data_IF_028036147758
#
_entry.id   IF_028036147758
#
_cell.length_a   1.000
_cell.length_b   1.000
_cell.length_c   1.000
_cell.angle_alpha   90.00
_cell.angle_beta   90.00
_cell.angle_gamma   90.00
#
_symmetry.space_group_name_H-M   'P 1'
#
loop_
_entity.id
_entity.type
_entity.pdbx_description
1 polymer ?
#
# COMPACT_ATOMS: atom_id res chain seq x y z
N UNK A 1 15.59 2.49 11.76
CA UNK A 1 14.67 3.21 13.11
C UNK A 1 13.48 2.05 12.69
N UNK A 2 13.46 1.86 14.82
CA UNK A 2 12.76 1.52 15.10
C UNK A 2 11.39 2.00 14.42
N UNK A 3 10.23 1.07 14.07
CA UNK A 3 8.72 2.21 13.58
C UNK A 3 8.40 1.84 15.05
N UNK A 4 8.49 3.31 15.58
CA UNK A 4 7.60 3.40 16.61
C UNK A 4 6.12 3.54 16.59
N UNK A 5 5.32 3.02 16.82
CA UNK A 5 4.17 2.76 16.99
C UNK A 5 3.53 4.40 17.04
N UNK A 6 3.91 4.79 17.85
CA UNK A 6 3.43 6.04 18.03
C UNK A 6 3.38 7.27 17.02
N UNK A 7 4.38 6.79 16.01
CA UNK A 7 4.13 7.59 14.72
C UNK A 7 3.27 7.12 13.64
N UNK A 8 3.03 6.17 13.40
CA UNK A 8 1.84 5.69 12.70
C UNK A 8 0.65 5.53 13.93
N UNK A 9 -0.16 7.00 13.23
CA UNK A 9 -1.66 6.90 14.49
C UNK A 9 -3.13 5.86 13.98
N UNK A 10 -3.28 5.58 13.10
CA UNK A 10 -3.71 4.40 12.50
C UNK A 10 -3.07 2.92 12.73
N UNK A 11 -1.79 2.63 13.32
CA UNK A 11 -1.40 1.33 14.11
C UNK A 11 -1.79 1.79 15.14
N UNK A 12 -2.13 2.60 15.90
CA UNK A 12 -2.10 2.60 17.40
C UNK A 12 -3.63 2.96 17.86
N UNK A 13 -4.51 3.36 17.08
CA UNK A 13 -5.72 3.28 16.89
C UNK A 13 -6.34 1.61 16.66
N UNK A 14 -6.38 0.71 15.53
CA UNK A 14 -6.46 -0.37 15.62
C UNK A 14 -5.83 -1.25 16.99
N UNK A 15 -4.60 -0.81 17.05
CA UNK A 15 -4.07 -1.99 18.53
C UNK A 15 -5.22 -1.32 19.51
N UNK A 16 -5.35 0.05 19.56
CA UNK A 16 -6.58 0.31 20.78
C UNK A 16 -8.12 -0.12 20.83
N UNK A 17 -7.99 -0.30 19.59
CA UNK A 17 -9.37 -1.76 19.43
C UNK A 17 -9.34 -2.87 19.35
N UNK A 18 -8.41 -3.97 20.08
CA UNK A 18 -8.09 -5.06 20.16
C UNK A 18 -7.15 -5.88 18.89
N UNK A 19 -7.37 -5.18 18.10
CA UNK A 19 -6.45 -5.89 16.93
C UNK A 19 -4.92 -6.41 17.29
N UNK A 20 -4.76 -7.23 17.12
CA UNK A 20 -3.14 -8.35 16.91
C UNK A 20 -2.99 -7.33 15.82
N UNK A 21 -0.97 -6.41 15.97
CA UNK A 21 -1.12 -5.79 14.52
C UNK A 21 0.35 -6.26 14.32
N UNK A 22 0.74 -7.30 13.04
CA UNK A 22 2.36 -7.63 12.24
C UNK A 22 2.89 -5.78 11.55
N UNK A 23 4.03 -5.96 11.81
CA UNK A 23 4.47 -4.71 11.20
C UNK A 23 6.19 -5.08 10.58
N UNK A 24 5.86 -5.73 9.76
CA UNK A 24 6.75 -6.04 9.16
C UNK A 24 7.85 -5.07 8.50
N UNK A 25 9.28 -4.81 8.67
CA UNK A 25 9.91 -4.10 8.16
C UNK A 25 10.53 -5.03 6.55
N UNK A 26 10.03 -4.14 5.02
CA UNK A 26 9.82 -4.41 4.14
C UNK A 26 11.87 -4.93 3.64
N UNK A 27 11.64 -5.57 2.56
CA UNK A 27 12.99 -5.90 2.01
C UNK A 27 14.14 -4.41 1.63
N UNK A 28 15.14 -4.55 2.51
CA UNK A 28 16.03 -3.32 2.41
C UNK A 28 15.94 -2.09 3.15
N UNK A 29 15.02 -2.61 4.20
CA UNK A 29 14.47 -1.58 5.44
C UNK A 29 15.01 -2.04 6.69
N UNK A 30 15.34 -1.31 7.67
CA UNK A 30 15.31 -1.60 9.21
C UNK A 30 16.54 -2.69 9.17
N UNK A 31 15.85 -3.89 9.75
CA UNK A 31 16.98 -5.17 9.84
C UNK A 31 16.76 -6.16 8.29
N UNK A 32 15.98 -6.09 7.75
CA UNK A 32 15.20 -6.89 6.82
C UNK A 32 16.50 -6.92 5.97
N UNK A 33 16.91 -8.08 5.43
CA UNK A 33 18.07 -8.18 4.31
C UNK A 33 17.65 -7.47 2.95
N UNK A 34 18.59 -6.88 2.19
CA UNK A 34 18.30 -6.70 0.57
C UNK A 34 19.00 -5.53 0.26
N UNK A 35 19.53 -5.29 -0.88
CA UNK A 35 19.90 -4.36 -1.29
C UNK A 35 19.29 -3.11 -2.03
N UNK A 36 18.27 -3.42 -2.60
CA UNK A 36 17.56 -2.58 -3.33
C UNK A 36 15.79 -2.63 -2.79
N UNK A 37 15.54 -1.38 -2.48
CA UNK A 37 13.60 -0.61 -2.81
C UNK A 37 13.17 -1.15 -4.56
N UNK A 38 11.61 -1.59 -4.57
CA UNK A 38 11.52 -2.17 -5.68
C UNK A 38 10.22 -1.68 -5.82
N UNK A 39 10.10 -0.99 -5.41
CA UNK A 39 8.65 0.21 -5.00
C UNK A 39 7.45 -0.90 -5.01
N UNK A 40 7.51 -1.60 -4.39
CA UNK A 40 5.86 -2.85 -4.53
C UNK A 40 5.72 -4.39 -5.86
N UNK A 41 7.14 -4.20 -6.01
CA UNK A 41 7.59 -5.17 -7.69
C UNK A 41 7.38 -6.45 -6.61
N UNK A 42 9.08 -6.55 -5.99
CA UNK A 42 8.97 -7.71 -4.98
C UNK A 42 8.24 -8.09 -3.62
N UNK A 43 8.09 -6.88 -3.21
CA UNK A 43 7.59 -6.61 -2.14
C UNK A 43 6.19 -6.98 -1.94
N UNK A 44 5.27 -7.29 -2.85
CA UNK A 44 3.96 -7.83 -3.08
C UNK A 44 3.99 -9.67 -2.44
N UNK A 45 5.30 -9.86 -3.03
CA UNK A 45 5.76 -11.52 -2.44
C UNK A 45 6.24 -11.34 -1.23
N UNK A 46 6.58 -10.45 -0.65
CA UNK A 46 7.29 -10.87 0.80
C UNK A 46 5.97 -10.68 1.75
N UNK A 47 4.61 -9.75 1.18
CA UNK A 47 3.67 -9.35 1.60
C UNK A 47 2.94 -10.54 2.05
N UNK A 48 2.68 -11.66 0.81
CA UNK A 48 1.97 -12.64 0.85
C UNK A 48 2.78 -13.79 1.82
N UNK A 49 4.24 -13.44 2.16
CA UNK A 49 4.75 -14.68 2.37
C UNK A 49 4.68 -14.34 3.72
N UNK A 50 4.73 -12.74 4.55
CA UNK A 50 4.20 -12.57 5.78
C UNK A 50 3.17 -13.06 6.56
N UNK A 51 1.72 -12.91 5.24
CA UNK A 51 0.66 -13.35 5.99
C UNK A 51 0.93 -14.64 5.84
N UNK A 52 1.11 -15.39 5.48
CA UNK A 52 1.56 -16.97 5.13
C UNK A 52 2.26 -17.43 6.63
N UNK A 53 3.40 -16.66 7.00
CA UNK A 53 4.15 -16.33 8.15
C UNK A 53 2.93 -16.42 9.37
N UNK A 54 2.50 -15.04 9.28
CA UNK A 54 1.20 -15.21 10.35
C UNK A 54 0.44 -16.05 10.64
N UNK A 55 0.13 -17.11 9.88
CA UNK A 55 -1.04 -17.99 9.63
C UNK A 55 -0.69 -19.05 10.29
N UNK A 56 1.13 -19.40 9.57
CA UNK A 56 1.37 -20.87 10.13
C UNK A 56 2.36 -20.59 11.57
N UNK A 57 2.58 -19.09 12.21
CA UNK A 57 3.33 -18.86 12.83
C UNK A 57 2.98 -18.05 13.96
N UNK A 58 2.17 -17.27 14.04
CA UNK A 58 1.46 -16.14 14.69
C UNK A 58 -0.01 -16.66 15.28
N UNK A 59 -0.58 -17.81 15.17
CA UNK A 59 -2.12 -18.22 15.06
C UNK A 59 -2.76 -17.49 14.34
N UNK A 60 -2.64 -16.97 13.16
CA UNK A 60 -3.48 -15.89 12.38
C UNK A 60 -4.53 -16.60 11.63
N UNK A 61 -4.18 -17.85 11.44
CA UNK A 61 -5.14 -18.87 10.44
C UNK A 61 -6.63 -18.79 10.90
N UNK A 62 -6.75 -18.62 11.89
CA UNK A 62 -8.48 -18.88 12.39
C UNK A 62 -8.66 -17.31 12.36
N UNK A 63 -8.09 -16.35 12.00
CA UNK A 63 -8.09 -15.29 12.31
C UNK A 63 -8.71 -14.58 10.56
N UNK A 64 -9.38 -12.86 11.23
CA UNK A 64 -9.73 -12.24 10.13
C UNK A 64 -8.17 -11.76 9.54
N UNK A 65 -7.64 -11.26 8.74
CA UNK A 65 -6.55 -10.55 8.40
C UNK A 65 -6.84 -9.77 7.80
N UNK A 66 -6.61 -8.38 7.71
CA UNK A 66 -6.57 -7.00 7.33
C UNK A 66 -5.26 -6.80 6.60
N UNK A 67 -5.40 -6.15 5.55
CA UNK A 67 -4.11 -5.39 5.05
C UNK A 67 -4.11 -4.17 5.05
N UNK A 68 -3.21 -3.58 5.88
CA UNK A 68 -2.92 -2.04 6.02
C UNK A 68 -2.04 -1.75 4.87
N UNK A 69 -1.55 -0.41 4.17
CA UNK A 69 -0.37 0.33 4.05
C UNK A 69 -0.45 1.76 3.30
N UNK A 70 0.41 2.50 3.89
CA UNK A 70 0.83 3.71 3.21
C UNK A 70 1.72 4.06 1.84
N UNK A 71 1.19 4.75 1.16
CA UNK A 71 1.97 5.12 -0.04
C UNK A 71 2.89 3.78 -0.60
N UNK A 72 4.32 4.21 -0.66
CA UNK A 72 5.10 2.44 -0.80
C UNK A 72 4.04 1.25 -0.05
N UNK A 73 4.05 1.48 0.81
CA UNK A 73 3.39 0.38 1.81
C UNK A 73 1.79 -0.18 1.09
N UNK A 74 1.14 0.82 0.27
CA UNK A 74 -0.19 0.94 0.00
C UNK A 74 -0.28 -0.29 -1.41
N UNK A 75 0.59 0.80 -2.42
CA UNK A 75 1.35 0.21 -3.82
C UNK A 75 1.19 -1.72 -3.24
N UNK A 76 2.53 -1.73 -2.20
CA UNK A 76 2.92 -2.79 -2.11
C UNK A 76 1.31 -4.44 -1.68
N UNK A 77 0.50 -3.56 -0.87
CA UNK A 77 -0.68 -4.36 -0.27
C UNK A 77 -1.67 -4.83 -1.20
N UNK A 78 -1.81 -3.38 -2.64
CA UNK A 78 -2.52 -3.83 -3.42
C UNK A 78 -2.53 -4.76 -4.31
N UNK A 79 -1.05 -4.43 -4.92
CA UNK A 79 -0.29 -5.67 -5.71
C UNK A 79 -0.24 -6.43 -5.52
N UNK A 80 0.07 -7.11 -3.78
CA UNK A 80 -0.43 -8.48 -3.51
C UNK A 80 -1.39 -9.04 -3.82
N UNK A 81 -2.76 -8.24 -3.65
CA UNK A 81 -3.97 -8.68 -3.80
C UNK A 81 -4.46 -9.34 -5.05
N UNK A 82 -3.34 -8.79 -5.96
CA UNK A 82 -3.69 -9.36 -7.28
C UNK A 82 -3.12 -10.95 -7.58
N UNK A 83 -2.35 -10.89 -6.16
CA UNK A 83 -1.80 -12.58 -6.47
C UNK A 83 -3.09 -13.38 -5.33
N UNK A 84 -2.41 -14.83 -5.32
CA UNK A 84 -3.49 -15.63 -4.69
C UNK A 84 -3.09 -15.84 -3.05
N UNK A 85 -4.21 -14.77 -2.44
CA UNK A 85 -3.69 -14.44 -0.75
C UNK A 85 -4.33 -15.70 -0.40
N UNK A 86 -3.96 -16.25 1.19
CA UNK A 86 -4.84 -16.93 1.83
C UNK A 86 -6.27 -16.49 2.22
N UNK A 87 -7.22 -17.23 2.19
CA UNK A 87 -8.83 -16.55 2.09
C UNK A 87 -8.99 -16.03 3.54
N UNK A 88 -8.39 -16.10 4.93
CA UNK A 88 -8.59 -15.52 6.06
C UNK A 88 -7.76 -13.88 5.42
N UNK A 89 -7.90 -13.51 4.62
CA UNK A 89 -7.77 -12.18 4.23
C UNK A 89 -9.11 -11.48 3.70
N UNK A 90 -9.44 -10.22 4.72
CA UNK A 90 -10.98 -10.09 4.39
C UNK A 90 -10.84 -8.60 3.70
N UNK A 91 -10.00 -8.13 3.91
CA UNK A 91 -10.45 -6.76 3.74
C UNK A 91 -8.68 -5.67 3.20
N UNK A 92 -8.58 -4.58 2.59
CA UNK A 92 -7.24 -3.53 2.68
C UNK A 92 -8.14 -2.32 2.60
N UNK A 93 -7.06 -1.65 3.70
CA UNK A 93 -7.21 -0.52 3.88
C UNK A 93 -5.43 0.59 3.17
N UNK A 94 -6.30 0.94 1.85
CA UNK A 94 -5.19 1.42 1.46
C UNK A 94 -5.16 3.27 1.22
N UNK A 95 -3.84 3.33 2.08
CA UNK A 95 -3.43 5.02 2.20
C UNK A 95 -2.47 5.48 1.23
N UNK A 96 -2.81 6.64 0.47
CA UNK A 96 -2.16 7.41 -0.55
C UNK A 96 -1.46 6.22 -1.44
N UNK A 97 -1.66 5.19 -2.35
CA UNK A 97 -1.19 4.55 -2.93
C UNK A 97 -1.01 5.11 -4.60
N UNK A 98 0.22 4.58 -5.26
CA UNK A 98 0.44 4.91 -6.43
C UNK A 98 -0.18 4.08 -7.38
N UNK A 99 -0.24 3.98 -8.66
CA UNK A 99 -0.68 3.48 -9.84
C UNK A 99 0.41 2.54 -9.73
N UNK A 100 1.59 2.88 -10.16
CA UNK A 100 2.56 1.79 -10.59
C UNK A 100 3.90 2.55 -10.40
N UNK A 101 4.92 1.84 -10.50
CA UNK A 101 6.44 2.14 -9.94
C UNK A 101 6.66 3.43 -11.15
N UNK A 102 6.60 2.72 -12.43
CA UNK A 102 6.67 3.86 -13.63
C UNK A 102 5.89 4.75 -13.27
N UNK A 103 4.90 5.15 -12.77
CA UNK A 103 3.96 6.24 -13.15
C UNK A 103 4.29 7.18 -11.95
N UNK A 104 5.08 6.50 -10.58
CA UNK A 104 4.98 7.56 -9.38
C UNK A 104 6.82 8.00 -9.62
N UNK A 105 7.29 7.53 -10.55
CA UNK A 105 8.76 8.15 -10.72
C UNK A 105 9.19 9.02 -11.59
N UNK A 106 8.22 8.88 -12.74
CA UNK A 106 7.81 9.33 -13.90
C UNK A 106 6.93 11.00 -13.18
N UNK A 107 5.94 11.01 -12.78
CA UNK A 107 5.63 12.04 -11.44
C UNK A 107 6.67 12.88 -10.90
N UNK A 108 7.55 12.16 -10.12
CA UNK A 108 8.25 12.85 -9.05
C UNK A 108 9.56 13.34 -9.88
N UNK A 109 10.05 12.67 -11.08
CA UNK A 109 11.31 13.43 -11.86
C UNK A 109 10.80 14.63 -12.80
N UNK A 110 9.15 14.65 -12.87
CA UNK A 110 8.69 15.97 -13.58
C UNK A 110 8.73 17.27 -12.65
N UNK A 111 8.23 16.73 -11.67
CA UNK A 111 6.99 17.60 -10.22
C UNK A 111 8.57 18.11 -9.65
N UNK A 112 9.15 16.97 -8.93
CA UNK A 112 10.41 17.53 -7.99
C UNK A 112 11.81 18.06 -8.46
N UNK A 113 12.14 17.61 -9.71
CA UNK A 113 13.38 17.32 -9.92
C UNK A 113 13.51 18.40 -11.05
N UNK A 114 12.22 18.75 -12.02
CA UNK A 114 11.79 19.58 -13.03
C UNK A 114 12.29 19.15 -14.56
N UNK A 115 12.86 17.39 -14.63
CA UNK A 115 13.59 17.12 -15.85
C UNK A 115 12.34 16.69 -16.64
N UNK A 116 13.00 15.97 -17.83
CA UNK A 116 12.07 15.23 -18.66
C UNK A 116 12.09 14.13 -18.23
N UNK A 117 11.22 13.40 -18.39
CA UNK A 117 11.23 11.82 -17.90
C UNK A 117 11.31 10.67 -18.68
N UNK A 118 11.82 11.48 -20.18
CA UNK A 118 12.13 10.96 -21.37
C UNK A 118 13.61 11.56 -21.92
N UNK A 119 14.53 10.74 -22.63
CA UNK A 119 14.38 9.13 -22.15
C UNK A 119 14.82 8.83 -20.48
N UNK A 120 15.06 9.52 -19.94
CA UNK A 120 15.59 8.94 -18.28
C UNK A 120 14.85 7.97 -17.99
N UNK A 121 13.52 7.80 -18.01
CA UNK A 121 13.37 7.02 -17.08
C UNK A 121 13.43 5.32 -17.69
N UNK A 122 13.96 5.64 -19.14
CA UNK A 122 14.12 4.26 -19.69
C UNK A 122 15.40 3.49 -19.55
N UNK A 123 16.81 4.68 -19.01
CA UNK A 123 18.24 4.25 -18.47
C UNK A 123 17.40 3.67 -17.39
N UNK A 124 16.67 4.02 -16.15
CA UNK A 124 16.47 3.61 -15.24
C UNK A 124 15.95 2.28 -15.00
N UNK A 125 14.92 2.46 -15.65
CA UNK A 125 14.31 1.16 -15.98
C UNK A 125 15.72 -0.42 -16.14
N UNK A 126 16.43 0.07 -17.08
CA UNK A 126 17.73 -0.56 -17.67
C UNK A 126 18.00 -0.98 -16.44
N UNK A 127 18.79 0.06 -15.51
CA UNK A 127 19.99 0.10 -14.32
C UNK A 127 18.99 -0.89 -13.11
N UNK A 128 17.54 -0.75 -13.23
CA UNK A 128 16.47 -1.03 -12.27
C UNK A 128 17.14 -3.28 -12.43
N UNK A 129 16.94 -3.59 -14.40
CA UNK A 129 17.10 -5.00 -15.01
C UNK A 129 18.26 -5.23 -14.42
N UNK A 130 19.22 -4.52 -14.58
CA UNK A 130 20.65 -4.95 -14.43
C UNK A 130 21.25 -5.61 -12.96
N UNK A 131 21.08 -3.81 -12.36
CA UNK A 131 21.88 -4.06 -11.07
C UNK A 131 20.32 -4.83 -9.79
N UNK A 132 19.18 -4.58 -10.26
CA UNK A 132 18.05 -5.19 -9.32
C UNK A 132 17.42 -6.28 -9.35
N UNK A 133 17.72 -6.82 -10.81
CA UNK A 133 16.99 -8.08 -11.39
C UNK A 133 15.32 -7.29 -11.27
N UNK A 134 14.95 -6.53 -11.86
CA UNK A 134 13.39 -6.37 -12.00
C UNK A 134 12.74 -5.30 -12.38
N UNK A 135 12.01 -4.33 -13.50
CA UNK A 135 11.58 -3.84 -14.39
C UNK A 135 10.51 -3.08 -13.33
N UNK A 136 10.20 -1.38 -13.48
CA UNK A 136 9.50 -0.66 -12.89
C UNK A 136 8.27 -0.96 -13.63
N UNK A 137 8.18 -1.31 -14.40
CA UNK A 137 6.99 -1.89 -14.90
C UNK A 137 6.50 -3.38 -15.07
N UNK A 138 7.14 -4.54 -14.18
CA UNK A 138 6.36 -5.79 -14.42
C UNK A 138 5.18 -5.87 -12.65
N UNK A 139 4.99 -4.90 -12.20
CA UNK A 139 3.96 -4.79 -11.64
C UNK A 139 3.11 -3.02 -11.83
N UNK A 140 1.73 -3.48 -11.65
CA UNK A 140 0.98 -2.07 -11.78
C UNK A 140 -0.01 -2.70 -10.32
N UNK A 141 -0.51 -1.75 -9.97
CA UNK A 141 -1.76 -1.68 -8.83
C UNK A 141 -2.59 -1.95 -9.31
N UNK A 142 -3.29 -0.84 -10.63
CA UNK A 142 -3.87 -1.36 -11.47
C UNK A 142 -4.47 -2.62 -12.10
N UNK A 143 -3.41 -3.48 -13.00
CA UNK A 143 -3.35 -4.94 -13.43
C UNK A 143 -3.71 -5.74 -11.99
N UNK A 144 -3.35 -5.33 -10.55
CA UNK A 144 -3.61 -6.38 -9.57
C UNK A 144 -5.38 -6.25 -9.16
N UNK A 145 -5.66 -4.39 -9.61
CA UNK A 145 -7.34 -4.28 -8.84
C UNK A 145 -8.08 -4.66 -9.99
N UNK A 146 -7.78 -5.02 -11.49
CA UNK A 146 -8.65 -5.52 -12.15
C UNK A 146 -9.30 -7.19 -11.67
N UNK A 147 -8.37 -7.67 -11.16
CA UNK A 147 -7.93 -9.06 -10.73
C UNK A 147 -8.46 -9.60 -9.24
N UNK A 148 -8.73 -8.48 -8.27
CA UNK A 148 -8.79 -8.35 -6.92
C UNK A 148 -10.57 -8.64 -6.55
N UNK A 149 -10.33 -9.63 -5.72
CA UNK A 149 -11.79 -10.05 -5.36
C UNK A 149 -11.69 -9.37 -3.70
N UNK A 150 -10.58 -8.99 -2.85
CA UNK A 150 -11.11 -8.49 -1.64
C UNK A 150 -11.31 -6.73 -1.45
N UNK A 151 -12.14 -6.89 -0.63
CA UNK A 151 -12.54 -5.90 -0.69
C UNK A 151 -11.36 -4.61 -0.05
N UNK A 152 -11.35 -3.29 -0.10
CA UNK A 152 -10.97 -1.91 -0.48
C UNK A 152 -11.08 -1.31 0.04
N UNK A 153 -10.79 -0.54 1.19
CA UNK A 153 -11.10 1.00 1.59
C UNK A 153 -10.00 1.87 0.92
N UNK A 154 -10.34 2.89 0.16
CA UNK A 154 -9.33 3.85 -0.10
C UNK A 154 -9.37 4.84 0.11
N UNK A 155 -8.40 5.29 0.66
CA UNK A 155 -8.36 6.61 1.74
C UNK A 155 -6.56 7.55 0.96
N UNK A 156 -7.36 8.60 0.51
CA UNK A 156 -6.34 9.71 0.33
C UNK A 156 -6.24 11.01 0.73
N UNK A 157 -5.61 11.90 1.05
CA UNK A 157 -5.34 13.62 1.28
C UNK A 157 -5.61 14.30 -0.51
N UNK A 158 -6.75 15.25 -0.64
CA UNK A 158 -6.43 15.95 -1.79
C UNK A 158 -5.37 17.22 -2.40
N UNK A 159 -4.57 17.02 -0.86
CA UNK A 159 -3.28 18.23 -1.27
C UNK A 159 -2.13 17.32 -1.24
N UNK A 160 -2.04 15.83 -1.50
CA UNK A 160 -0.83 15.37 -1.51
C UNK A 160 -0.08 16.17 -3.07
N UNK A 161 0.88 16.25 -2.79
CA UNK A 161 1.93 16.80 -3.68
C UNK A 161 2.77 15.89 -4.16
N UNK A 162 2.79 14.95 -3.39
CA UNK A 162 4.16 13.44 -3.62
C UNK A 162 3.47 12.41 -4.81
N UNK A 163 2.32 11.82 -4.22
CA UNK A 163 1.29 11.00 -4.43
C UNK A 163 0.10 11.67 -5.49
N UNK A 164 -0.15 12.47 -6.22
CA UNK A 164 -1.39 12.91 -6.88
C UNK A 164 -2.78 12.22 -6.34
N UNK A 165 -3.38 12.88 -6.05
CA UNK A 165 -4.88 12.25 -5.46
C UNK A 165 -5.66 11.28 -6.60
N UNK A 166 -5.71 11.44 -7.64
CA UNK A 166 -5.69 11.25 -9.24
C UNK A 166 -4.92 9.60 -9.36
N UNK A 167 -3.77 9.58 -8.96
CA UNK A 167 -3.79 7.93 -9.14
C UNK A 167 -4.57 7.00 -8.12
N UNK A 168 -4.82 7.24 -6.97
CA UNK A 168 -6.32 6.93 -5.99
C UNK A 168 -7.65 7.02 -6.83
N UNK A 169 -7.28 7.61 -7.15
CA UNK A 169 -9.10 7.43 -8.32
C UNK A 169 -8.98 6.24 -9.58
N UNK A 170 -7.89 6.52 -10.04
CA UNK A 170 -7.49 5.54 -11.36
C UNK A 170 -7.00 3.67 -10.48
N UNK A 171 -7.00 4.06 -9.48
CA UNK A 171 -6.71 2.74 -8.67
C UNK A 171 -8.13 2.14 -8.26
N UNK A 172 -8.88 2.76 -7.50
CA UNK A 172 -10.42 2.53 -7.27
C UNK A 172 -10.93 2.29 -8.71
N UNK A 173 -11.33 2.93 -9.41
CA UNK A 173 -11.83 2.88 -10.85
C UNK A 173 -11.56 1.25 -11.50
N UNK A 174 -10.27 1.42 -11.45
CA UNK A 174 -10.11 -0.51 -11.73
C UNK A 174 -10.22 -1.69 -10.68
N UNK A 175 -10.22 -1.48 -9.53
CA UNK A 175 -10.85 -2.46 -8.31
C UNK A 175 -11.73 -3.11 -9.17
N UNK A 176 -12.15 -4.30 -8.81
CA UNK A 176 -13.06 -5.24 -9.44
C UNK A 176 -13.81 -5.56 -8.02
N UNK A 177 -13.09 -5.68 -7.28
CA UNK A 177 -14.08 -6.09 -5.68
C UNK A 177 -15.12 -5.13 -5.36
N UNK A 178 -15.55 -5.26 -4.23
CA UNK A 178 -16.59 -4.02 -3.22
C UNK A 178 -15.03 -2.81 -3.04
N UNK A 179 -15.49 -1.56 -2.91
CA UNK A 179 -14.78 -0.62 -2.99
C UNK A 179 -15.73 0.51 -1.95
N UNK A 180 -14.45 1.11 -0.96
CA UNK A 180 -14.97 2.34 -0.42
C UNK A 180 -14.07 3.44 -0.75
N UNK A 181 -14.29 4.58 -1.08
CA UNK A 181 -13.27 5.74 -1.37
C UNK A 181 -13.75 7.07 -0.10
N UNK A 182 -12.69 7.21 0.33
CA UNK A 182 -12.36 8.76 1.62
C UNK A 182 -11.13 9.88 1.03
N UNK A 183 -11.30 10.66 0.56
CA UNK A 183 -10.90 11.66 0.72
C UNK A 183 -10.93 12.80 1.48
N UNK A 184 -9.53 12.86 2.46
CA UNK A 184 -9.61 14.00 3.15
C UNK A 184 -9.46 15.66 2.45
N UNK A 185 -9.84 16.26 2.19
CA UNK A 185 -9.82 17.59 1.74
C UNK A 185 -9.00 18.21 2.79
N UNK A 186 -7.58 18.96 2.28
CA UNK A 186 -6.63 19.41 2.80
C UNK A 186 -5.73 18.94 3.63
N UNK A 187 -5.47 17.65 3.45
CA UNK A 187 -4.82 16.66 3.73
C UNK A 187 -3.58 16.26 2.34
N UNK A 188 -2.04 16.68 3.34
CA UNK A 188 -1.42 16.00 1.97
C UNK A 188 -0.88 14.85 3.20
N UNK A 189 0.48 14.27 1.97
CA UNK A 189 0.93 12.87 1.79
C UNK A 189 1.04 12.14 3.00
N UNK A 190 0.25 10.98 3.32
CA UNK A 190 0.26 10.11 4.57
C UNK A 190 -0.52 11.02 5.93
N UNK A 191 -0.70 11.92 6.14
CA UNK A 191 -1.74 12.89 6.79
C UNK A 191 -2.87 12.83 6.55
N UNK A 192 -4.02 11.37 6.33
CA UNK A 192 -5.16 12.15 6.04
C UNK A 192 -5.74 11.33 7.13
N UNK A 193 -5.63 10.50 7.65
CA UNK A 193 -6.09 9.79 9.12
C UNK A 193 -5.79 11.03 10.12
N UNK A 194 -4.51 11.60 10.10
CA UNK A 194 -4.58 12.74 11.06
C UNK A 194 -4.87 13.79 11.19
N UNK A 195 -5.35 14.34 9.98
CA UNK A 195 -6.12 15.75 9.58
C UNK A 195 -7.79 15.26 9.83
N UNK A 196 -8.07 14.17 9.26
CA UNK A 196 -9.42 13.99 10.05
C UNK A 196 -9.74 12.71 10.94
N UNK A 197 -9.05 12.52 11.66
CA UNK A 197 -9.75 11.35 12.93
C UNK A 197 -10.24 10.74 13.44
N UNK A 198 -11.77 12.10 13.47
CA UNK A 198 -12.85 11.50 13.91
C UNK A 198 -13.30 10.42 13.02
N UNK A 199 -13.65 10.87 11.72
CA UNK A 199 -13.89 10.38 10.33
C UNK A 199 -12.93 9.08 9.79
N UNK A 200 -11.86 8.97 9.40
CA UNK A 200 -11.17 8.46 9.36
C UNK A 200 -11.22 6.82 10.35
N UNK A 201 -11.12 6.98 11.77
CA UNK A 201 -11.74 6.35 12.74
C UNK A 201 -13.05 5.33 12.31
N UNK A 202 -14.06 6.61 12.17
CA UNK A 202 -15.37 5.58 11.52
C UNK A 202 -15.11 4.97 10.55
N UNK A 203 -14.91 5.58 9.24
CA UNK A 203 -14.69 5.10 8.36
C UNK A 203 -13.94 3.39 8.31
N UNK A 204 -12.65 3.50 9.03
CA UNK A 204 -11.69 2.02 9.23
C UNK A 204 -12.68 1.27 9.75
N UNK A 205 -13.28 1.43 11.02
CA UNK A 205 -13.74 0.84 12.07
C UNK A 205 -14.88 0.57 11.43
N UNK A 206 -15.76 0.70 10.61
CA UNK A 206 -17.07 0.14 9.88
C UNK A 206 -16.58 -0.26 8.82
N UNK A 207 -15.44 -0.11 7.65
CA UNK A 207 -15.24 -1.13 6.62
C UNK A 207 -14.42 -2.41 7.52
N UNK A 208 -13.72 -2.52 8.68
CA UNK A 208 -13.43 -3.84 9.08
C UNK A 208 -14.57 -4.43 9.96
N UNK A 209 -15.75 -3.94 10.64
CA UNK A 209 -16.51 -4.47 11.04
C UNK A 209 -17.88 -5.52 10.17
N UNK A 210 -17.84 -4.99 8.67
CA UNK A 210 -18.54 -5.01 7.47
C UNK A 210 -17.99 -6.27 6.86
N UNK A 211 -16.39 -6.26 7.26
CA UNK A 211 -15.96 -7.97 6.48
C UNK A 211 -15.09 -8.78 7.37
N UNK A 212 -15.29 -8.67 8.73
CA UNK A 212 -14.94 -9.32 9.66
C UNK A 212 -15.97 -10.88 10.27
N UNK A 213 -17.24 -10.51 9.06
CA UNK A 213 -17.69 -11.57 9.67
C UNK A 213 -17.42 -13.17 8.54
#
# INVERSE_FOLDING_TARGET
SEVDIEFVPEVRFLWNLGYDILLPWQRSHGQSEGRYITYGVKERYDCRQWIRYANEHLGAKDKNVFLCGISMGCATVLMAAGLKLPENVRGIIADCGFTSPWEIIRHVVKTKYHLPPYPLLFFLDAICRIAAGFSLKDASVQEAMRKNKIPVLFIHGDEDRYVPVWMTYSNYEACAAEKELYIVHGAAHALAFSYDRKEGSRRIRNFIQRYER
#
